data_IF_680279642150
#
_entry.id   IF_680279642150
#
_cell.length_a   1.000
_cell.length_b   1.000
_cell.length_c   1.000
_cell.angle_alpha   90.00
_cell.angle_beta   90.00
_cell.angle_gamma   90.00
#
_symmetry.space_group_name_H-M   'P 1'
#
loop_
_entity.id
_entity.type
_entity.pdbx_description
1 polymer ?
#
# COMPACT_ATOMS: atom_id res chain seq x y z
N UNK A 1 91.62 21.24 -26.32
CA UNK A 1 90.47 21.11 -25.93
C UNK A 1 89.88 20.60 -26.81
N UNK A 2 89.54 19.91 -27.43
CA UNK A 2 89.12 18.39 -27.05
C UNK A 2 87.16 19.06 -26.93
N UNK A 3 86.39 17.87 -27.59
CA UNK A 3 86.03 16.99 -28.54
C UNK A 3 84.44 16.37 -28.57
N UNK A 4 84.09 15.74 -29.55
CA UNK A 4 82.70 15.40 -30.03
C UNK A 4 81.85 16.03 -29.94
N UNK A 5 80.58 15.79 -32.03
CA UNK A 5 79.28 15.66 -31.96
C UNK A 5 78.74 14.49 -31.56
N UNK A 6 77.65 14.31 -30.88
CA UNK A 6 76.62 13.44 -30.72
C UNK A 6 75.54 13.48 -31.59
N UNK A 7 75.48 12.19 -32.09
CA UNK A 7 74.31 11.76 -33.34
C UNK A 7 73.31 11.60 -32.82
N UNK A 8 72.58 12.15 -32.97
CA UNK A 8 70.45 11.59 -32.19
C UNK A 8 70.48 10.92 -33.52
N UNK A 9 70.10 9.41 -33.31
CA UNK A 9 69.37 8.62 -34.16
C UNK A 9 67.77 8.53 -33.89
N UNK A 10 66.99 8.77 -34.46
CA UNK A 10 65.51 8.56 -34.64
C UNK A 10 65.15 7.81 -35.20
N UNK A 11 65.18 6.47 -34.54
CA UNK A 11 64.39 5.29 -35.38
C UNK A 11 62.78 5.43 -35.17
N UNK A 12 62.92 4.65 -37.06
CA UNK A 12 61.16 4.56 -37.22
C UNK A 12 60.69 3.96 -36.43
N UNK A 13 59.44 4.54 -35.84
CA UNK A 13 58.43 3.84 -35.53
C UNK A 13 57.31 2.63 -36.25
N UNK A 14 57.28 2.14 -36.33
CA UNK A 14 56.37 0.91 -37.15
C UNK A 14 55.22 0.68 -35.83
N UNK A 15 54.14 0.55 -36.60
CA UNK A 15 52.61 1.08 -35.61
C UNK A 15 52.86 -0.65 -34.84
N UNK A 16 52.18 -0.27 -33.34
CA UNK A 16 51.64 -1.47 -32.47
C UNK A 16 50.33 -1.60 -33.16
N UNK A 17 50.03 -2.21 -33.61
CA UNK A 17 48.83 -3.43 -33.19
C UNK A 17 49.12 -4.52 -32.53
N UNK A 18 47.97 -4.93 -32.35
CA UNK A 18 47.96 -5.96 -31.27
C UNK A 18 47.59 -6.65 -29.46
N UNK A 19 47.56 -5.58 -28.66
CA UNK A 19 46.95 -6.04 -27.57
C UNK A 19 46.01 -6.12 -26.81
N UNK A 20 44.72 -5.40 -27.45
CA UNK A 20 43.43 -5.51 -27.02
C UNK A 20 43.01 -6.49 -26.74
N UNK A 21 43.03 -7.91 -26.93
CA UNK A 21 41.90 -9.42 -27.32
C UNK A 21 41.75 -9.84 -25.63
N UNK A 22 43.21 -10.08 -24.70
CA UNK A 22 42.87 -10.55 -23.51
C UNK A 22 42.17 -9.70 -21.90
N UNK A 23 42.21 -8.17 -22.96
CA UNK A 23 41.92 -7.54 -21.66
C UNK A 23 40.39 -6.71 -21.87
N UNK A 24 39.55 -7.62 -23.00
CA UNK A 24 38.34 -7.60 -23.81
C UNK A 24 37.75 -9.20 -23.39
N UNK A 25 38.65 -10.42 -22.75
CA UNK A 25 38.37 -11.39 -22.27
C UNK A 25 37.81 -11.32 -21.06
N UNK A 26 38.68 -10.58 -20.17
CA UNK A 26 38.67 -10.53 -18.26
C UNK A 26 37.66 -9.62 -17.96
N UNK A 27 36.91 -8.56 -18.89
CA UNK A 27 36.23 -8.05 -18.69
C UNK A 27 34.41 -8.29 -19.07
N UNK A 28 34.69 -9.12 -19.87
CA UNK A 28 33.55 -10.18 -20.00
C UNK A 28 33.53 -11.25 -18.86
N UNK A 29 34.25 -11.65 -18.50
CA UNK A 29 34.40 -12.72 -17.02
C UNK A 29 33.56 -11.94 -16.25
N UNK A 30 33.84 -10.84 -15.65
CA UNK A 30 33.32 -9.93 -14.61
C UNK A 30 31.88 -9.76 -15.02
N UNK A 31 31.28 -9.22 -16.52
CA UNK A 31 30.31 -9.56 -16.64
C UNK A 31 29.27 -10.13 -16.40
N UNK A 32 29.54 -11.33 -16.90
CA UNK A 32 29.11 -12.42 -16.80
C UNK A 32 29.00 -12.91 -14.98
N UNK A 33 30.29 -12.76 -14.35
CA UNK A 33 29.50 -12.77 -12.93
C UNK A 33 29.05 -11.89 -12.45
N UNK A 34 28.86 -10.79 -12.69
CA UNK A 34 28.22 -9.52 -12.50
C UNK A 34 26.60 -9.78 -12.37
N UNK A 35 26.46 -10.19 -13.96
CA UNK A 35 24.90 -10.65 -13.95
C UNK A 35 24.42 -12.00 -13.20
N UNK A 36 25.56 -13.14 -13.37
CA UNK A 36 24.99 -14.31 -12.49
C UNK A 36 24.49 -13.56 -11.07
N UNK A 37 25.60 -12.71 -10.21
CA UNK A 37 25.32 -12.63 -9.07
C UNK A 37 23.73 -11.45 -9.24
N UNK A 38 23.47 -10.93 -9.78
CA UNK A 38 22.32 -9.94 -10.43
C UNK A 38 20.98 -10.87 -10.26
N UNK A 39 21.13 -12.44 -10.99
CA UNK A 39 20.45 -13.15 -11.60
C UNK A 39 20.21 -14.17 -9.38
N UNK A 40 21.12 -14.21 -9.20
CA UNK A 40 20.88 -15.14 -7.76
C UNK A 40 20.41 -14.07 -6.82
N UNK A 41 20.64 -12.95 -6.56
CA UNK A 41 20.37 -11.74 -5.91
C UNK A 41 18.57 -11.48 -5.95
N UNK A 42 17.86 -11.46 -7.59
CA UNK A 42 16.68 -11.20 -7.51
C UNK A 42 15.96 -12.57 -7.60
N UNK A 43 16.78 -14.07 -7.59
CA UNK A 43 15.63 -14.94 -7.59
C UNK A 43 15.44 -15.51 -5.60
N UNK A 44 16.42 -14.94 -5.22
CA UNK A 44 16.34 -14.68 -3.43
C UNK A 44 15.09 -13.91 -3.16
N UNK A 45 15.52 -12.46 -3.75
CA UNK A 45 14.44 -11.41 -3.05
C UNK A 45 13.02 -12.10 -4.00
N UNK A 46 12.79 -12.69 -5.48
CA UNK A 46 11.31 -13.14 -5.78
C UNK A 46 11.21 -14.36 -4.65
N UNK A 47 11.90 -15.23 -3.71
CA UNK A 47 11.66 -16.48 -3.12
C UNK A 47 11.03 -15.60 -1.94
N UNK A 48 11.96 -14.57 -1.31
CA UNK A 48 11.78 -13.78 0.08
C UNK A 48 10.16 -13.27 -0.74
N UNK A 49 9.76 -12.72 -1.18
CA UNK A 49 8.29 -12.29 -1.07
C UNK A 49 6.92 -13.17 -1.78
N UNK A 50 7.43 -14.42 -2.31
CA UNK A 50 6.76 -15.52 -1.90
C UNK A 50 6.89 -15.62 -0.90
N UNK A 51 7.33 -15.72 0.16
CA UNK A 51 7.25 -15.56 1.73
C UNK A 51 6.54 -15.11 2.24
N UNK A 52 6.32 -13.65 1.66
CA UNK A 52 6.10 -13.10 2.58
C UNK A 52 4.51 -13.09 2.54
N UNK A 53 4.26 -12.92 0.49
CA UNK A 53 2.80 -13.19 0.45
C UNK A 53 2.33 -14.39 1.06
N UNK A 54 2.17 -15.45 1.00
CA UNK A 54 2.44 -16.61 1.99
C UNK A 54 2.07 -16.22 3.47
N UNK A 55 2.53 -15.38 4.39
CA UNK A 55 2.71 -15.11 5.58
C UNK A 55 1.64 -14.04 5.54
N UNK A 56 1.23 -13.58 4.69
CA UNK A 56 0.21 -11.90 4.89
C UNK A 56 -1.43 -13.00 4.48
N UNK A 57 -0.98 -13.69 3.34
CA UNK A 57 -2.04 -14.85 2.96
C UNK A 57 -2.75 -15.76 4.58
N UNK A 58 -2.35 -16.08 5.02
CA UNK A 58 -2.42 -16.77 6.18
C UNK A 58 -2.76 -15.53 7.39
N UNK A 59 -2.31 -14.48 7.49
CA UNK A 59 -2.54 -13.67 9.07
C UNK A 59 -4.08 -12.91 8.32
N UNK A 60 -4.26 -12.60 6.88
CA UNK A 60 -5.64 -12.12 6.66
C UNK A 60 -6.35 -13.92 6.49
N UNK A 61 -6.66 -14.79 6.17
CA UNK A 61 -7.54 -16.42 6.65
C UNK A 61 -7.65 -16.35 8.39
N UNK A 62 -6.89 -15.47 9.42
CA UNK A 62 -6.86 -16.11 10.86
C UNK A 62 -7.58 -14.82 11.21
N UNK A 63 -7.64 -13.48 10.62
CA UNK A 63 -8.43 -12.18 10.89
C UNK A 63 -10.01 -12.97 10.58
N UNK A 64 -10.03 -13.25 9.15
CA UNK A 64 -11.27 -13.16 8.56
C UNK A 64 -11.79 -14.36 9.30
N UNK A 65 -11.66 -15.49 9.76
CA UNK A 65 -12.22 -16.60 10.44
C UNK A 65 -12.15 -15.32 11.79
N UNK A 66 -11.62 -14.83 12.69
CA UNK A 66 -12.21 -14.31 14.10
C UNK A 66 -13.04 -13.21 13.96
N UNK A 67 -13.12 -12.49 12.27
CA UNK A 67 -13.97 -11.86 12.65
C UNK A 67 -15.44 -12.68 11.84
N UNK A 68 -15.46 -13.86 11.52
CA UNK A 68 -16.70 -15.07 11.25
C UNK A 68 -17.44 -14.88 12.77
N UNK A 69 -16.24 -15.72 13.25
CA UNK A 69 -16.61 -16.26 14.44
C UNK A 69 -17.48 -15.66 15.44
N UNK A 70 -16.47 -14.38 15.60
CA UNK A 70 -17.29 -13.00 16.58
C UNK A 70 -18.65 -12.66 15.75
N UNK A 71 -18.69 -12.62 14.56
CA UNK A 71 -20.11 -12.08 13.81
C UNK A 71 -21.30 -13.55 14.22
N UNK A 72 -20.69 -14.77 14.10
CA UNK A 72 -21.93 -15.39 14.68
C UNK A 72 -21.92 -15.57 16.03
N UNK A 73 -20.68 -15.32 16.79
CA UNK A 73 -21.27 -15.36 18.53
C UNK A 73 -22.32 -13.89 18.43
N UNK A 74 -22.10 -12.90 17.49
CA UNK A 74 -23.16 -11.88 17.71
C UNK A 74 -24.32 -12.20 17.48
N UNK A 75 -24.30 -12.90 16.59
CA UNK A 75 -25.90 -13.50 15.82
C UNK A 75 -26.59 -14.28 16.68
N UNK A 76 -25.56 -15.33 17.38
CA UNK A 76 -26.23 -15.99 18.38
C UNK A 76 -26.94 -15.25 19.86
N UNK A 77 -26.19 -14.05 20.30
CA UNK A 77 -26.23 -13.34 21.58
C UNK A 77 -27.75 -12.58 20.89
N UNK A 78 -27.72 -11.91 19.64
CA UNK A 78 -29.35 -11.24 19.49
C UNK A 78 -30.27 -12.34 19.33
N UNK A 79 -29.63 -13.33 18.56
CA UNK A 79 -31.45 -14.60 18.69
C UNK A 79 -31.58 -14.84 20.24
N UNK A 80 -30.57 -14.67 21.14
CA UNK A 80 -30.95 -15.31 22.85
C UNK A 80 -32.09 -14.11 23.59
N UNK A 81 -31.32 -12.95 23.16
CA UNK A 81 -31.86 -11.38 23.21
C UNK A 81 -33.28 -11.67 22.88
N UNK A 82 -33.71 -11.52 21.45
CA UNK A 82 -34.70 -11.71 21.09
C UNK A 82 -35.71 -13.14 21.78
N UNK A 83 -35.43 -13.93 21.78
CA UNK A 83 -35.81 -15.71 22.91
C UNK A 83 -36.49 -14.48 24.13
N UNK A 84 -35.27 -13.85 24.74
CA UNK A 84 -35.80 -13.82 26.24
C UNK A 84 -36.69 -12.47 26.16
N UNK A 85 -36.92 -11.40 25.40
CA UNK A 85 -37.72 -10.26 24.69
C UNK A 85 -39.03 -11.01 24.99
N UNK A 86 -38.86 -12.26 23.78
CA UNK A 86 -40.24 -13.01 23.69
C UNK A 86 -40.51 -13.65 24.88
N UNK A 87 -40.00 -14.01 25.84
CA UNK A 87 -40.58 -15.15 26.76
C UNK A 87 -40.88 -13.70 27.87
N UNK A 88 -39.73 -12.67 27.72
CA UNK A 88 -40.80 -11.68 28.95
C UNK A 88 -41.87 -10.61 28.84
N UNK A 89 -42.62 -11.02 27.48
CA UNK A 89 -44.07 -10.19 27.21
C UNK A 89 -45.07 -11.05 27.46
N UNK A 90 -45.35 -12.41 27.63
CA UNK A 90 -46.33 -12.82 28.28
C UNK A 90 -46.37 -13.21 29.41
N UNK A 91 -44.94 -12.96 30.79
CA UNK A 91 -44.70 -12.74 32.00
C UNK A 91 -45.00 -11.33 32.13
N UNK A 92 -44.76 -10.00 31.83
CA UNK A 92 -45.29 -8.67 32.14
C UNK A 92 -46.63 -8.71 31.71
N UNK A 93 -47.24 -9.25 31.27
CA UNK A 93 -48.81 -9.26 30.85
C UNK A 93 -49.58 -9.87 31.59
N UNK A 94 -48.93 -11.10 32.40
CA UNK A 94 -49.41 -11.76 33.72
C UNK A 94 -49.52 -10.77 34.80
N UNK A 95 -48.43 -10.52 34.77
CA UNK A 95 -47.85 -9.70 36.08
C UNK A 95 -48.77 -8.78 36.17
N UNK A 96 -49.56 -7.65 35.11
CA UNK A 96 -49.97 -7.15 35.33
C UNK A 96 -51.40 -7.21 35.45
N UNK A 97 -51.85 -8.49 34.99
CA UNK A 97 -53.41 -8.79 34.87
C UNK A 97 -53.43 -9.60 36.28
N UNK A 98 -52.49 -9.84 37.30
CA UNK A 98 -52.73 -10.38 38.32
C UNK A 98 -52.82 -9.68 39.51
N UNK A 99 -51.89 -8.46 39.26
CA UNK A 99 -52.03 -6.73 39.90
C UNK A 99 -53.44 -6.52 39.77
N UNK A 100 -53.43 -6.10 38.78
CA UNK A 100 -55.19 -5.58 37.79
C UNK A 100 -56.43 -6.40 39.10
N UNK A 101 -56.07 -7.99 39.01
CA UNK A 101 -57.28 -8.09 39.47
C UNK A 101 -56.92 -7.72 41.08
N UNK A 102 -55.99 -8.10 41.46
CA UNK A 102 -55.74 -7.72 42.94
C UNK A 102 -56.05 -6.73 43.43
N UNK A 103 -55.54 -5.40 42.80
CA UNK A 103 -56.02 -4.12 42.78
C UNK A 103 -57.55 -3.88 42.85
N UNK A 104 -58.25 -4.75 41.79
CA UNK A 104 -60.08 -4.04 41.60
C UNK A 104 -60.76 -5.23 42.97
N UNK A 105 -59.93 -5.78 43.54
CA UNK A 105 -60.47 -6.58 44.85
C UNK A 105 -60.05 -6.38 45.85
N UNK A 106 -59.09 -5.10 45.72
CA UNK A 106 -58.42 -4.71 47.28
C UNK A 106 -59.88 -4.26 48.60
N UNK A 107 -60.54 -3.91 48.01
CA UNK A 107 -61.88 -3.68 49.05
C UNK A 107 -62.86 -5.21 49.90
N UNK A 108 -62.34 -5.79 48.84
CA UNK A 108 -63.18 -7.04 49.13
C UNK A 108 -61.88 -7.80 50.03
N UNK A 109 -60.87 -7.28 49.41
CA UNK A 109 -59.51 -8.72 50.30
C UNK A 109 -59.33 -7.86 51.53
N UNK A 110 -59.71 -6.59 51.62
CA UNK A 110 -59.44 -6.24 53.44
C UNK A 110 -60.80 -6.02 54.12
N UNK A 111 -61.74 -6.70 53.37
CA UNK A 111 -63.10 -6.76 54.15
C UNK A 111 -62.77 -8.19 54.67
N UNK A 112 -62.21 -9.44 54.00
CA UNK A 112 -62.31 -10.55 54.50
C UNK A 112 -61.00 -10.84 55.45
N UNK A 113 -60.07 -10.14 55.27
CA UNK A 113 -58.36 -10.27 56.54
C UNK A 113 -59.41 -9.27 57.42
N UNK A 114 -60.17 -8.86 57.73
CA UNK A 114 -60.81 -7.91 58.71
C UNK A 114 -61.61 -9.16 59.38
N UNK A 115 -62.55 -9.08 58.85
CA UNK A 115 -63.54 -10.38 58.87
C UNK A 115 -62.97 -11.79 59.93
N UNK A 116 -61.33 -12.10 59.27
CA UNK A 116 -60.80 -13.50 60.05
C UNK A 116 -59.71 -12.93 60.82
N UNK A 117 -59.23 -11.38 60.91
CA UNK A 117 -58.92 -11.08 62.03
C UNK A 117 -59.42 -10.93 63.32
N UNK A 118 -60.92 -10.62 63.07
CA UNK A 118 -62.00 -10.18 63.97
C UNK A 118 -62.47 -11.57 64.37
N UNK A 119 -62.78 -12.72 63.94
CA UNK A 119 -62.98 -14.19 64.02
C UNK A 119 -62.04 -14.75 64.84
N UNK A 120 -60.66 -14.88 64.29
CA UNK A 120 -59.65 -15.13 65.50
C UNK A 120 -59.03 -14.76 66.41
N UNK A 121 -60.20 -13.16 66.85
CA UNK A 121 -59.89 -12.89 68.06
C UNK A 121 -60.65 -12.45 69.09
N UNK A 122 -61.79 -13.23 68.36
CA UNK A 122 -63.62 -13.61 69.61
C UNK A 122 -63.25 -15.08 69.54
N UNK A 123 -62.27 -15.69 70.31
CA UNK A 123 -62.20 -17.06 71.31
C UNK A 123 -63.77 -16.74 72.19
N UNK A 124 -65.01 -17.27 71.75
CA UNK A 124 -65.97 -17.15 73.29
C UNK A 124 -65.26 -17.65 74.44
N UNK A 125 -65.79 -16.56 75.14
CA UNK A 125 -65.49 -16.45 76.80
C UNK A 125 -65.99 -18.19 77.24
N UNK A 126 -64.87 -19.00 78.02
CA UNK A 126 -65.18 -20.05 78.18
C UNK A 126 -66.24 -19.81 79.45
N UNK A 127 -67.47 -20.39 78.98
CA UNK A 127 -68.31 -20.89 79.85
C UNK A 127 -69.16 -19.37 81.23
N UNK A 128 -69.80 -18.71 80.87
CA UNK A 128 -71.32 -18.92 82.03
C UNK A 128 -72.35 -18.11 81.36
N UNK A 129 -73.50 -19.07 80.16
CA UNK A 129 -74.49 -18.63 79.59
C UNK A 129 -75.51 -18.60 80.32
N UNK A 130 -76.13 -17.66 80.18
CA UNK A 130 -77.99 -17.97 80.30
C UNK A 130 -78.73 -18.75 79.45
N UNK A 131 -79.80 -19.02 79.55
CA UNK A 131 -80.71 -19.86 78.64
C UNK A 131 -80.98 -19.34 77.60
N UNK A 132 -81.05 -17.49 77.43
CA UNK A 132 -81.38 -16.98 76.01
C UNK A 132 -79.90 -16.47 75.09
N UNK A 133 -79.27 -16.97 75.96
CA UNK A 133 -77.36 -16.47 75.43
C UNK A 133 -77.09 -18.09 74.57
N UNK A 134 -77.43 -18.93 74.61
CA UNK A 134 -77.18 -19.89 74.15
C UNK A 134 -78.02 -20.39 72.45
N UNK A 135 -79.20 -19.86 72.62
CA UNK A 135 -79.94 -19.47 71.31
C UNK A 135 -79.26 -18.43 70.32
N UNK A 136 -78.82 -17.34 70.75
CA UNK A 136 -78.19 -16.48 70.58
C UNK A 136 -76.45 -16.68 69.56
N UNK A 137 -75.99 -18.07 70.57
CA UNK A 137 -74.62 -18.84 69.68
C UNK A 137 -74.94 -20.07 69.22
N UNK A 138 -75.86 -20.29 68.97
CA UNK A 138 -76.58 -21.55 67.66
C UNK A 138 -76.52 -20.45 66.69
N UNK A 139 -77.59 -19.61 66.35
CA UNK A 139 -77.48 -18.55 65.66
C UNK A 139 -76.36 -18.30 64.88
N UNK A 140 -75.33 -17.46 65.39
CA UNK A 140 -74.05 -16.81 65.64
C UNK A 140 -73.01 -17.99 64.77
N UNK A 141 -73.42 -19.21 65.49
CA UNK A 141 -72.48 -20.24 65.04
C UNK A 141 -72.94 -20.85 63.71
N UNK A 142 -74.28 -21.05 63.22
CA UNK A 142 -74.76 -21.15 62.42
C UNK A 142 -74.48 -20.35 61.18
N UNK A 143 -74.50 -19.29 61.83
CA UNK A 143 -73.99 -17.93 60.55
C UNK A 143 -72.62 -17.68 60.17
N UNK A 144 -71.69 -18.27 61.40
CA UNK A 144 -70.45 -18.43 60.91
C UNK A 144 -69.92 -19.71 60.38
N UNK A 145 -70.83 -20.69 60.05
CA UNK A 145 -70.56 -21.96 59.96
C UNK A 145 -70.47 -21.82 58.19
N UNK A 146 -71.59 -21.16 57.85
CA UNK A 146 -71.82 -20.72 56.04
C UNK A 146 -71.10 -19.79 55.98
N UNK A 147 -70.72 -18.77 56.38
CA UNK A 147 -69.39 -17.77 56.11
C UNK A 147 -68.08 -18.25 56.15
N UNK A 148 -67.32 -18.82 56.94
CA UNK A 148 -65.76 -19.19 57.46
C UNK A 148 -65.87 -19.76 56.16
N UNK A 149 -66.70 -20.93 55.26
CA UNK A 149 -65.86 -21.76 54.66
C UNK A 149 -65.34 -21.26 53.15
N UNK A 150 -66.67 -20.08 52.97
CA UNK A 150 -66.70 -18.84 52.08
C UNK A 150 -65.14 -18.21 52.10
N UNK A 151 -65.01 -17.11 52.94
CA UNK A 151 -64.05 -16.59 53.48
C UNK A 151 -62.25 -17.39 53.24
N UNK A 152 -62.73 -19.02 53.96
CA UNK A 152 -61.44 -20.20 53.57
C UNK A 152 -61.26 -20.02 51.99
N UNK A 153 -62.40 -20.45 51.42
CA UNK A 153 -62.10 -20.54 49.94
C UNK A 153 -61.53 -18.89 49.33
N UNK A 154 -62.04 -18.20 49.59
CA UNK A 154 -61.63 -17.03 48.85
C UNK A 154 -59.85 -16.54 49.38
N UNK A 155 -59.48 -16.83 50.86
CA UNK A 155 -57.98 -16.65 51.42
C UNK A 155 -57.55 -17.78 50.31
N UNK A 156 -57.59 -18.94 50.33
CA UNK A 156 -56.92 -19.80 49.76
C UNK A 156 -56.77 -19.71 48.14
N UNK A 157 -57.65 -19.09 47.32
CA UNK A 157 -57.17 -17.96 45.79
C UNK A 157 -56.52 -17.30 46.12
N UNK A 158 -56.58 -16.43 46.98
CA UNK A 158 -55.40 -15.09 47.13
C UNK A 158 -54.24 -15.24 47.34
N UNK A 159 -53.88 -16.53 48.26
CA UNK A 159 -52.70 -17.35 48.86
C UNK A 159 -52.16 -17.77 47.13
N UNK A 160 -53.47 -18.31 46.53
CA UNK A 160 -52.78 -19.03 44.99
C UNK A 160 -52.06 -17.90 43.98
N UNK A 161 -52.92 -16.59 44.37
CA UNK A 161 -52.49 -15.49 43.07
C UNK A 161 -51.26 -14.88 43.82
N UNK A 162 -51.63 -14.63 44.74
CA UNK A 162 -49.92 -14.14 45.75
C UNK A 162 -49.09 -14.75 45.27
N UNK A 163 -48.75 -16.42 45.32
CA UNK A 163 -47.96 -17.10 45.21
C UNK A 163 -47.40 -17.26 43.76
N UNK A 164 -48.66 -17.05 42.63
CA UNK A 164 -48.02 -17.41 41.05
C UNK A 164 -47.76 -16.08 41.33
N UNK A 165 -47.93 -14.40 41.41
CA UNK A 165 -47.16 -12.99 41.01
C UNK A 165 -45.96 -13.43 41.78
N UNK A 166 -45.52 -13.94 42.83
CA UNK A 166 -44.25 -14.58 43.46
C UNK A 166 -43.04 -14.93 42.60
N UNK A 167 -43.94 -16.16 42.44
CA UNK A 167 -42.85 -17.05 41.09
C UNK A 167 -42.36 -16.29 40.04
N UNK A 168 -43.99 -15.18 39.12
CA UNK A 168 -43.40 -14.96 37.78
C UNK A 168 -42.71 -13.35 38.40
N UNK A 169 -42.93 -12.98 38.94
CA UNK A 169 -41.88 -11.80 39.25
C UNK A 169 -40.65 -12.20 39.55
N UNK A 170 -40.07 -13.38 40.75
CA UNK A 170 -38.82 -13.98 40.37
C UNK A 170 -38.58 -14.56 38.64
N UNK A 171 -39.33 -14.28 38.22
CA UNK A 171 -38.74 -15.31 36.31
C UNK A 171 -38.64 -14.17 35.95
N UNK A 172 -39.22 -12.85 35.92
CA UNK A 172 -38.66 -11.75 35.50
C UNK A 172 -37.94 -11.33 35.73
N UNK A 173 -37.63 -11.32 36.99
CA UNK A 173 -36.03 -10.77 37.47
C UNK A 173 -34.66 -11.51 36.85
N UNK A 174 -34.83 -12.97 36.48
CA UNK A 174 -33.88 -13.69 36.32
C UNK A 174 -34.21 -13.51 34.72
N UNK A 175 -34.84 -13.58 34.11
CA UNK A 175 -34.58 -13.17 32.54
C UNK A 175 -34.12 -11.66 32.27
N UNK A 176 -34.82 -10.71 33.08
CA UNK A 176 -33.89 -9.31 33.15
C UNK A 176 -32.67 -9.52 33.06
N UNK A 177 -32.01 -10.12 34.16
CA UNK A 177 -30.64 -10.18 34.41
C UNK A 177 -30.19 -10.81 33.20
N UNK A 178 -30.47 -12.07 32.60
CA UNK A 178 -29.55 -12.31 31.51
C UNK A 178 -30.21 -11.58 30.28
N UNK A 179 -31.05 -11.03 30.15
CA UNK A 179 -30.82 -9.87 29.05
C UNK A 179 -29.90 -9.03 29.44
N UNK A 180 -29.73 -8.57 30.51
CA UNK A 180 -28.66 -7.10 30.90
C UNK A 180 -27.30 -7.95 30.27
N UNK A 181 -26.86 -9.25 30.88
CA UNK A 181 -25.52 -9.77 30.28
C UNK A 181 -25.56 -10.22 29.17
N UNK A 182 -26.44 -10.14 28.21
CA UNK A 182 -26.48 -10.58 26.99
C UNK A 182 -25.94 -9.20 26.33
N UNK A 183 -26.92 -8.20 26.47
CA UNK A 183 -26.90 -6.59 25.80
C UNK A 183 -25.08 -6.41 26.23
N UNK A 184 -24.75 -6.77 27.82
CA UNK A 184 -23.22 -6.27 27.87
C UNK A 184 -22.32 -7.11 26.70
N UNK A 185 -22.71 -8.38 26.34
CA UNK A 185 -21.56 -9.24 25.75
C UNK A 185 -21.75 -8.42 24.33
N UNK A 186 -23.15 -8.39 23.89
CA UNK A 186 -23.30 -7.93 22.83
C UNK A 186 -22.48 -6.73 22.48
N UNK A 187 -22.48 -5.41 23.49
CA UNK A 187 -21.68 -4.10 23.24
C UNK A 187 -20.08 -4.39 23.17
N UNK A 188 -19.76 -5.46 24.19
CA UNK A 188 -18.24 -5.85 24.25
C UNK A 188 -17.83 -6.58 22.80
N UNK A 189 -18.74 -7.78 22.00
CA UNK A 189 -18.12 -8.13 21.17
C UNK A 189 -18.41 -6.95 19.98
N UNK A 190 -19.53 -5.88 19.99
CA UNK A 190 -19.41 -4.74 18.90
C UNK A 190 -18.07 -4.22 19.08
N UNK A 191 -17.72 -3.80 20.07
CA UNK A 191 -16.40 -2.81 20.27
C UNK A 191 -15.23 -3.89 19.60
N UNK A 192 -15.00 -5.07 19.81
CA UNK A 192 -14.27 -6.02 19.18
C UNK A 192 -14.44 -6.30 17.88
N UNK A 193 -15.56 -6.23 17.02
CA UNK A 193 -15.68 -6.23 15.82
C UNK A 193 -15.10 -4.52 15.07
N UNK A 194 -15.44 -3.93 15.63
CA UNK A 194 -15.07 -2.75 14.79
C UNK A 194 -13.76 -2.45 15.17
N UNK A 195 -12.88 -2.72 16.36
CA UNK A 195 -11.56 -3.19 16.16
C UNK A 195 -10.83 -3.69 15.32
N UNK A 196 -11.00 -5.60 15.18
CA UNK A 196 -11.00 -5.63 13.72
C UNK A 196 -10.76 -5.82 12.81
N UNK A 197 -12.08 -4.85 12.26
CA UNK A 197 -11.92 -4.15 11.01
C UNK A 197 -11.07 -3.47 11.07
N UNK A 198 -11.04 -2.15 12.00
CA UNK A 198 -10.05 -1.19 11.32
C UNK A 198 -8.44 -1.81 11.40
N UNK A 199 -8.25 -2.40 12.47
CA UNK A 199 -6.89 -3.46 11.90
C UNK A 199 -7.18 -3.98 10.51
N UNK A 200 -7.78 -4.85 10.29
CA UNK A 200 -7.74 -5.33 8.73
C UNK A 200 -7.84 -4.55 7.83
N UNK A 201 -8.61 -3.28 7.85
CA UNK A 201 -8.72 -2.10 6.75
C UNK A 201 -7.08 -1.61 7.02
N UNK A 202 -6.36 -1.26 8.31
CA UNK A 202 -5.15 -0.98 8.05
C UNK A 202 -4.36 -1.95 7.31
N UNK A 203 -4.16 -2.91 7.61
CA UNK A 203 -3.17 -3.69 7.11
C UNK A 203 -3.40 -4.37 5.74
N UNK A 204 -4.62 -4.01 5.30
CA UNK A 204 -4.75 -4.44 4.13
C UNK A 204 -4.39 -2.87 3.21
N UNK A 205 -4.59 -1.73 3.61
CA UNK A 205 -4.04 -0.33 3.08
C UNK A 205 -2.32 -0.55 3.26
N UNK A 206 -2.02 -1.23 4.33
CA UNK A 206 -0.09 -0.87 4.13
C UNK A 206 0.03 -2.26 3.29
N UNK A 207 -0.17 -3.62 3.04
CA UNK A 207 -0.36 -4.47 2.12
C UNK A 207 0.06 -4.25 0.63
N UNK A 208 -1.30 -3.04 0.27
CA UNK A 208 -1.20 -2.26 -0.73
C UNK A 208 -0.50 -1.94 -1.66
N UNK A 209 0.10 -0.54 -0.42
CA UNK A 209 1.26 0.73 -0.37
C UNK A 209 2.78 -0.69 -0.90
N UNK A 210 2.40 -1.50 0.19
CA UNK A 210 4.26 -2.24 -0.01
C UNK A 210 4.02 -3.03 -1.37
N UNK A 211 3.13 -3.58 -1.88
CA UNK A 211 2.84 -4.36 -3.01
C UNK A 211 3.06 -3.43 -4.27
N UNK A 212 2.50 -2.47 -3.87
CA UNK A 212 2.55 -1.36 -5.33
C UNK A 212 4.06 -1.17 -5.09
N UNK A 213 5.05 -0.76 -3.91
CA UNK A 213 6.18 -0.72 -4.13
C UNK A 213 7.05 -1.11 -5.12
N UNK A 214 6.44 -2.69 -4.23
CA UNK A 214 7.00 -3.98 -4.99
C UNK A 214 7.25 -4.11 -6.03
N UNK A 215 5.91 -4.04 -6.78
CA UNK A 215 5.49 -4.46 -7.99
C UNK A 215 6.17 -3.31 -9.07
N UNK A 216 6.41 -1.84 -8.63
CA UNK A 216 6.94 -0.73 -9.22
C UNK A 216 8.67 -1.10 -9.17
N UNK A 217 8.75 -1.90 -8.58
CA UNK A 217 10.99 -2.00 -7.94
C UNK A 217 11.07 -3.36 -9.26
N UNK A 218 9.79 -4.36 -9.04
CA UNK A 218 10.03 -5.47 -9.92
C UNK A 218 9.96 -5.02 -11.68
N UNK A 219 9.24 -4.00 -11.82
CA UNK A 219 8.82 -3.22 -13.36
C UNK A 219 10.03 -2.82 -13.80
N UNK A 220 10.85 -2.14 -12.65
CA UNK A 220 11.85 -1.48 -13.03
C UNK A 220 12.91 -2.07 -12.98
N UNK A 221 13.01 -3.52 -12.55
CA UNK A 221 14.20 -4.03 -12.47
C UNK A 221 14.36 -4.82 -14.24
N UNK A 222 12.85 -5.08 -14.36
CA UNK A 222 12.68 -5.88 -15.66
C UNK A 222 13.19 -4.77 -16.97
N UNK A 223 12.32 -3.76 -17.03
CA UNK A 223 13.20 -2.60 -17.84
C UNK A 223 14.89 -2.81 -17.99
N UNK A 224 15.90 -2.59 -16.79
CA UNK A 224 16.56 -2.76 -16.86
C UNK A 224 17.39 -3.90 -16.94
N UNK A 225 16.67 -5.23 -17.06
CA UNK A 225 17.22 -6.41 -17.71
C UNK A 225 16.77 -6.73 -18.99
N UNK A 226 15.85 -5.99 -19.43
CA UNK A 226 15.27 -5.80 -20.91
C UNK A 226 16.55 -4.66 -21.99
N UNK A 227 17.05 -3.92 -21.19
CA UNK A 227 17.68 -2.61 -21.52
C UNK A 227 19.69 -3.16 -21.98
N UNK A 228 19.69 -4.29 -20.55
CA UNK A 228 20.90 -4.83 -20.91
C UNK A 228 20.48 -6.29 -21.46
N UNK A 229 20.06 -6.45 -21.85
CA UNK A 229 19.30 -7.91 -23.15
C UNK A 229 19.53 -6.84 -24.25
N UNK A 230 19.04 -5.73 -24.43
CA UNK A 230 19.02 -5.41 -26.12
C UNK A 230 20.62 -4.63 -26.40
N UNK A 231 21.29 -4.56 -25.17
CA UNK A 231 22.54 -3.94 -25.40
C UNK A 231 23.71 -5.18 -25.65
N UNK A 232 23.40 -6.23 -25.42
CA UNK A 232 23.90 -7.64 -25.95
C UNK A 232 23.86 -7.62 -27.15
N UNK A 233 22.58 -7.44 -27.47
CA UNK A 233 22.26 -8.15 -28.87
C UNK A 233 22.42 -7.20 -29.68
N UNK A 234 22.51 -5.83 -29.66
CA UNK A 234 23.20 -4.79 -30.53
C UNK A 234 24.68 -4.85 -30.36
N UNK A 235 25.66 -5.21 -28.93
CA UNK A 235 26.91 -5.70 -29.52
C UNK A 235 27.36 -6.79 -30.25
N UNK A 236 26.40 -7.76 -30.08
CA UNK A 236 26.45 -9.05 -30.90
C UNK A 236 26.45 -8.43 -32.22
N UNK A 237 25.60 -7.80 -33.13
CA UNK A 237 25.49 -7.37 -34.10
C UNK A 237 26.54 -6.42 -34.60
N UNK A 238 27.66 -5.59 -33.80
CA UNK A 238 28.24 -4.56 -33.80
C UNK A 238 29.69 -5.92 -34.42
N UNK A 239 29.52 -6.74 -33.77
CA UNK A 239 30.83 -7.84 -33.49
C UNK A 239 30.69 -8.45 -34.82
N UNK A 240 29.63 -9.03 -35.27
CA UNK A 240 28.99 -10.08 -36.23
C UNK A 240 29.54 -8.92 -37.81
N UNK A 241 29.17 -7.80 -37.50
CA UNK A 241 29.56 -6.57 -38.73
C UNK A 241 31.20 -5.99 -38.97
N UNK A 242 31.67 -6.35 -38.13
CA UNK A 242 32.88 -5.88 -37.55
C UNK A 242 34.43 -7.01 -38.47
N UNK A 243 33.53 -7.89 -37.59
CA UNK A 243 34.40 -9.34 -38.37
C UNK A 243 33.85 -9.88 -39.61
N UNK A 244 32.76 -9.46 -40.22
CA UNK A 244 32.45 -9.65 -41.94
C UNK A 244 33.01 -8.31 -42.46
N UNK A 245 33.36 -7.33 -41.99
CA UNK A 245 34.14 -6.01 -42.52
C UNK A 245 35.48 -6.06 -42.55
N UNK A 246 35.96 -7.28 -41.64
CA UNK A 246 37.48 -7.42 -41.50
C UNK A 246 38.02 -8.59 -42.37
N UNK A 247 36.63 -9.49 -42.67
CA UNK A 247 36.69 -10.53 -43.28
C UNK A 247 36.94 -10.15 -45.40
N UNK A 248 36.26 -8.74 -45.41
CA UNK A 248 36.23 -8.62 -46.60
C UNK A 248 37.91 -7.51 -47.09
N UNK A 249 38.04 -6.90 -45.64
CA UNK A 249 38.91 -6.24 -45.80
C UNK A 249 40.73 -7.44 -46.21
N UNK A 250 40.24 -8.33 -45.71
CA UNK A 250 41.53 -9.63 -45.67
C UNK A 250 41.13 -9.95 -47.21
N UNK A 251 40.46 -10.01 -47.99
CA UNK A 251 40.09 -10.14 -49.29
C UNK A 251 40.42 -9.00 -50.48
N UNK A 252 40.67 -7.68 -50.08
CA UNK A 252 41.33 -6.78 -51.26
C UNK A 252 42.19 -6.64 -50.79
N UNK A 253 43.24 -6.75 -51.57
CA UNK A 253 44.62 -6.01 -51.16
C UNK A 253 44.44 -4.68 -52.01
N UNK A 254 45.36 -4.13 -51.12
CA UNK A 254 45.65 -2.16 -51.91
C UNK A 254 46.37 -2.26 -53.30
N UNK A 255 45.76 -1.02 -54.57
CA UNK A 255 46.60 -0.71 -55.15
C UNK A 255 46.73 0.72 -54.16
N UNK A 256 47.72 1.38 -54.64
CA UNK A 256 48.28 2.84 -54.59
C UNK A 256 48.36 3.10 -55.96
N UNK A 257 47.81 4.63 -56.05
CA UNK A 257 48.44 5.34 -57.42
C UNK A 257 48.08 6.84 -57.23
N UNK A 258 49.51 7.42 -57.55
CA UNK A 258 49.68 8.69 -57.49
C UNK A 258 48.49 9.44 -58.96
N UNK A 259 48.45 10.50 -58.61
CA UNK A 259 47.57 11.70 -59.55
C UNK A 259 46.94 12.90 -58.77
N UNK A 260 47.60 13.96 -59.26
CA UNK A 260 46.76 15.37 -58.94
C UNK A 260 45.72 15.51 -58.75
N UNK A 261 45.20 16.58 -57.53
CA UNK A 261 44.20 16.60 -56.83
C UNK A 261 42.62 17.29 -58.48
N UNK A 262 41.76 16.78 -58.61
CA UNK A 262 41.07 17.29 -59.23
C UNK A 262 39.48 17.85 -58.40
N UNK A 263 39.46 18.95 -58.44
CA UNK A 263 38.30 20.38 -58.14
C UNK A 263 36.73 19.43 -57.70
N UNK A 264 36.44 18.17 -58.42
CA UNK A 264 35.76 17.72 -58.78
C UNK A 264 35.18 16.68 -57.05
N UNK A 265 36.22 16.52 -56.18
CA UNK A 265 35.97 15.72 -55.15
C UNK A 265 35.81 16.47 -53.95
N UNK A 266 35.03 17.68 -54.06
CA UNK A 266 34.83 18.65 -52.51
C UNK A 266 33.34 17.88 -52.44
N UNK A 267 32.42 17.35 -53.05
CA UNK A 267 30.89 16.89 -53.12
C UNK A 267 30.78 15.57 -52.89
N UNK A 268 31.27 15.06 -51.72
CA UNK A 268 31.09 13.65 -51.54
C UNK A 268 30.96 13.19 -49.84
N UNK A 269 29.27 13.27 -49.74
CA UNK A 269 28.48 13.57 -48.62
C UNK A 269 28.89 12.32 -47.71
N UNK A 270 29.74 10.98 -48.30
CA UNK A 270 30.13 9.98 -47.42
C UNK A 270 31.43 9.72 -46.72
N UNK A 271 32.05 10.68 -46.84
CA UNK A 271 33.57 10.61 -46.14
C UNK A 271 33.61 10.73 -44.39
N UNK A 272 34.20 9.74 -43.81
CA UNK A 272 34.00 9.20 -42.37
C UNK A 272 35.91 10.00 -41.84
N UNK A 273 36.19 10.78 -43.08
CA UNK A 273 37.48 11.69 -42.26
C UNK A 273 37.41 13.10 -43.34
N UNK A 274 37.74 14.30 -42.70
CA UNK A 274 37.87 15.54 -43.15
C UNK A 274 38.52 15.49 -44.40
N UNK A 275 38.55 16.05 -45.71
CA UNK A 275 39.28 15.89 -46.79
C UNK A 275 40.97 16.71 -46.65
N UNK A 276 40.73 17.83 -45.45
CA UNK A 276 41.92 18.32 -44.91
C UNK A 276 42.46 18.46 -43.62
N UNK A 277 43.11 18.13 -42.59
CA UNK A 277 43.73 17.92 -41.37
C UNK A 277 42.93 19.48 -41.10
N UNK A 278 42.27 19.51 -39.79
CA UNK A 278 41.96 21.24 -39.34
C UNK A 278 43.76 21.60 -39.24
N UNK A 279 44.18 21.12 -38.56
CA UNK A 279 45.62 21.40 -37.92
C UNK A 279 46.51 22.15 -39.47
N UNK A 280 46.26 21.81 -40.57
CA UNK A 280 47.09 22.30 -41.93
C UNK A 280 46.19 23.20 -42.70
N UNK A 281 45.14 23.64 -42.12
CA UNK A 281 44.07 24.36 -42.63
C UNK A 281 43.70 25.61 -42.60
N UNK A 282 45.14 26.35 -41.83
CA UNK A 282 44.98 27.81 -40.65
C UNK A 282 45.13 29.05 -41.63
N UNK A 283 44.12 29.59 -41.75
CA UNK A 283 44.20 30.67 -42.72
C UNK A 283 42.73 30.76 -43.72
N UNK A 284 42.53 29.65 -44.22
CA UNK A 284 41.93 29.19 -45.29
C UNK A 284 40.08 28.89 -44.90
N UNK A 285 40.00 29.45 -43.46
CA UNK A 285 38.30 29.22 -43.06
C UNK A 285 37.58 30.17 -43.76
N UNK A 286 36.64 30.15 -44.07
CA UNK A 286 35.42 30.95 -44.41
C UNK A 286 34.96 31.55 -42.88
N UNK A 287 34.58 32.61 -42.66
CA UNK A 287 33.74 33.03 -40.79
C UNK A 287 32.37 32.38 -41.13
N UNK A 288 32.23 31.49 -40.04
CA UNK A 288 31.19 31.14 -39.46
C UNK A 288 29.76 31.33 -40.36
N UNK A 289 29.55 33.10 -39.74
CA UNK A 289 28.55 33.62 -39.56
C UNK A 289 28.79 35.10 -40.73
N UNK A 290 27.99 35.63 -41.24
CA UNK A 290 28.10 37.08 -41.69
C UNK A 290 27.63 38.25 -40.50
N UNK A 291 29.01 38.77 -40.21
CA UNK A 291 28.72 39.65 -38.84
C UNK A 291 29.55 40.51 -38.88
N UNK A 292 29.89 41.20 -38.27
CA UNK A 292 31.09 42.29 -37.36
C UNK A 292 31.85 41.78 -36.20
N UNK A 293 33.30 41.47 -36.53
CA UNK A 293 34.09 41.11 -34.91
C UNK A 293 33.94 41.67 -33.94
N UNK A 294 33.45 41.48 -32.90
CA UNK A 294 33.12 42.16 -31.47
C UNK A 294 34.69 41.91 -30.72
N UNK A 295 35.04 40.79 -30.73
CA UNK A 295 36.25 40.15 -29.62
C UNK A 295 37.22 39.14 -30.54
N UNK A 296 38.74 39.21 -30.53
CA UNK A 296 39.64 38.77 -30.71
C UNK A 296 40.18 37.48 -29.88
N UNK A 297 40.44 36.47 -30.34
CA UNK A 297 41.27 35.48 -29.50
C UNK A 297 42.19 35.91 -29.08
N UNK A 298 42.46 35.90 -27.60
CA UNK A 298 43.44 36.46 -27.00
C UNK A 298 43.09 37.46 -26.40
N UNK A 299 42.19 38.29 -26.39
CA UNK A 299 41.91 40.04 -26.13
C UNK A 299 41.24 39.89 -24.53
N UNK A 300 40.83 40.65 -23.90
CA UNK A 300 40.61 40.80 -22.79
C UNK A 300 38.87 40.66 -22.71
N UNK A 301 38.68 39.99 -21.75
CA UNK A 301 37.13 39.69 -21.89
C UNK A 301 36.14 40.82 -20.74
N UNK A 302 37.06 42.02 -20.42
CA UNK A 302 36.45 42.71 -19.49
C UNK A 302 36.32 42.96 -17.76
N UNK A 303 36.30 41.02 -17.60
CA UNK A 303 36.87 40.86 -15.90
C UNK A 303 37.59 40.15 -15.88
N UNK A 304 38.68 40.00 -16.15
CA UNK A 304 40.23 40.15 -15.80
C UNK A 304 40.22 39.01 -16.43
N UNK A 305 40.02 38.43 -17.51
CA UNK A 305 40.25 36.89 -18.45
C UNK A 305 40.36 37.25 -19.65
N UNK A 306 41.04 36.46 -20.00
CA UNK A 306 41.50 35.87 -22.00
C UNK A 306 40.31 35.50 -22.49
N UNK A 307 39.71 36.23 -23.69
CA UNK A 307 39.18 35.25 -24.84
C UNK A 307 39.53 34.40 -25.22
N UNK A 308 38.98 33.47 -24.98
CA UNK A 308 39.24 31.38 -25.84
C UNK A 308 39.32 31.21 -27.20
N UNK A 309 38.37 32.18 -27.71
CA UNK A 309 37.93 32.44 -29.27
C UNK A 309 37.92 33.45 -29.52
N UNK A 310 36.99 33.88 -30.82
CA UNK A 310 36.36 35.12 -31.50
C UNK A 310 35.31 34.93 -31.13
N UNK A 311 34.66 36.45 -31.01
CA UNK A 311 33.02 36.77 -31.01
C UNK A 311 32.61 37.50 -32.51
N UNK A 312 31.41 36.86 -32.90
CA UNK A 312 31.17 37.81 -34.07
C UNK A 312 29.69 38.51 -33.61
N UNK A 313 29.41 39.61 -33.55
CA UNK A 313 27.78 39.74 -33.76
C UNK A 313 27.15 39.97 -35.07
N UNK A 314 26.00 39.46 -35.15
CA UNK A 314 24.91 39.37 -36.53
C UNK A 314 23.54 39.48 -36.09
N UNK A 315 22.91 39.79 -37.06
CA UNK A 315 21.45 40.19 -36.85
C UNK A 315 20.60 38.45 -36.31
N UNK A 316 19.75 38.52 -35.54
CA UNK A 316 18.54 37.34 -34.86
C UNK A 316 18.34 36.72 -36.08
N UNK A 317 18.33 34.81 -35.99
CA UNK A 317 18.52 33.93 -36.94
C UNK A 317 19.36 34.03 -38.36
N UNK A 318 19.78 34.40 -38.08
CA UNK A 318 21.24 34.37 -39.02
C UNK A 318 21.91 33.08 -38.99
N UNK A 319 21.67 32.48 -40.32
CA UNK A 319 22.41 31.40 -40.34
C UNK A 319 24.22 30.86 -40.13
N UNK A 320 24.48 30.22 -39.20
CA UNK A 320 25.67 29.80 -38.78
C UNK A 320 25.77 28.49 -39.38
N UNK A 321 26.99 28.37 -40.58
CA UNK A 321 27.61 27.47 -41.18
C UNK A 321 29.14 26.88 -40.28
N UNK A 322 29.34 25.74 -40.54
CA UNK A 322 30.28 25.58 -40.41
C UNK A 322 31.12 25.62 -40.99
N UNK A 323 32.66 26.33 -40.47
CA UNK A 323 33.78 27.08 -41.09
C UNK A 323 34.52 25.62 -41.93
N UNK A 324 34.49 24.24 -41.17
CA UNK A 324 35.14 23.03 -41.91
C UNK A 324 34.10 21.91 -41.75
N UNK A 325 34.77 20.36 -42.30
CA UNK A 325 34.09 19.50 -42.15
C UNK A 325 34.31 18.87 -41.07
N UNK A 326 33.44 18.51 -40.53
CA UNK A 326 33.65 17.43 -38.85
C UNK A 326 32.04 17.16 -38.62
N UNK A 327 31.66 16.45 -37.74
CA UNK A 327 31.04 15.68 -37.33
C UNK A 327 30.18 16.27 -35.50
N UNK A 328 28.80 16.95 -35.33
CA UNK A 328 28.18 17.18 -34.34
C UNK A 328 28.67 16.36 -33.07
N UNK A 329 29.39 16.51 -32.24
CA UNK A 329 29.34 16.04 -30.82
C UNK A 329 28.38 16.09 -29.37
N UNK A 330 28.13 17.88 -29.91
CA UNK A 330 26.97 17.80 -28.45
C UNK A 330 26.69 18.93 -29.21
N UNK A 331 24.84 19.05 -29.11
CA UNK A 331 23.90 19.89 -29.21
C UNK A 331 23.08 20.61 -28.33
N UNK A 332 23.28 21.66 -27.65
CA UNK A 332 22.23 22.05 -26.73
C UNK A 332 22.80 23.11 -25.84
N UNK A 333 21.86 23.05 -24.70
CA UNK A 333 21.86 24.63 -23.90
C UNK A 333 22.96 24.26 -22.80
N UNK A 334 23.70 25.39 -22.32
CA UNK A 334 25.04 25.51 -21.42
C UNK A 334 25.13 26.50 -20.78
N UNK A 335 25.65 26.22 -19.65
CA UNK A 335 25.34 27.41 -18.82
C UNK A 335 26.08 28.94 -18.62
N UNK A 336 26.26 29.00 -19.45
CA UNK A 336 27.69 30.36 -19.55
C UNK A 336 27.50 31.02 -21.10
N UNK A 337 27.40 29.53 -22.33
CA UNK A 337 27.28 30.29 -23.30
C UNK A 337 25.98 30.09 -24.05
N UNK A 338 24.92 29.54 -23.42
CA UNK A 338 23.57 29.28 -24.34
C UNK A 338 23.34 28.07 -24.98
N UNK A 339 22.82 28.74 -26.52
CA UNK A 339 22.76 27.13 -27.22
C UNK A 339 24.87 26.90 -27.59
N UNK A 340 25.12 25.72 -27.39
CA UNK A 340 26.33 25.54 -27.54
C UNK A 340 26.07 24.09 -28.75
N UNK A 341 26.75 24.19 -29.70
CA UNK A 341 27.09 23.01 -30.83
C UNK A 341 28.78 22.88 -30.92
N UNK A 342 29.26 21.41 -30.77
CA UNK A 342 30.56 21.29 -30.45
C UNK A 342 30.50 20.31 -31.73
N UNK A 343 31.81 20.78 -32.38
CA UNK A 343 31.95 19.77 -33.65
C UNK A 343 33.42 19.20 -33.62
N UNK A 344 33.95 18.04 -33.94
CA UNK A 344 34.49 17.36 -34.10
C UNK A 344 35.21 17.57 -35.70
N UNK A 345 36.49 18.23 -35.63
CA UNK A 345 36.86 18.26 -37.09
C UNK A 345 38.05 17.46 -37.42
N UNK A 346 38.43 16.49 -36.46
CA UNK A 346 39.66 15.54 -36.55
C UNK A 346 40.89 16.23 -35.97
N UNK A 347 41.90 15.24 -35.56
CA UNK A 347 42.90 15.75 -35.35
C UNK A 347 43.09 15.89 -33.33
N UNK A 348 42.01 15.66 -32.93
CA UNK A 348 42.07 15.90 -31.75
C UNK A 348 40.84 16.82 -31.06
#
# INVERSE_FOLDING_TARGET
MSLTPVSAQLATAAPQSTTAAPEAIKQREQELEAARIQQKSSAESQAKFKADIAAIGQDRSKLNAQLIDIAAQVRGVETSIADAEARLRPLDSREQQIRGSLDSRRSEIVEVLAALQRAGRRTPPALLVRPDDALQSLRTAMLLGSVVPELRGRAEKLTGELSELVTIRKAIATERNSLALDRDKLGADQIRLAALVEERQHQQSSIEKDMETESARAIALSRQVDSLQGLIAKMEQDLKSAARAAATASLQGVPAANGKPNAAMLKDSARLSPAIAFASAKGLFAMPVNGSKIRDFGGSDGVGGFEKGISLASRPGSQVTTPCDGWVVYAGPFRSYGQLLILNAGGG
#
